data_IF_466287243330
#
_entry.id   IF_466287243330
#
_cell.length_a   1.000
_cell.length_b   1.000
_cell.length_c   1.000
_cell.angle_alpha   90.00
_cell.angle_beta   90.00
_cell.angle_gamma   90.00
#
_symmetry.space_group_name_H-M   'P 1'
#
loop_
_entity.id
_entity.type
_entity.pdbx_description
1 polymer ?
#
# COMPACT_ATOMS: atom_id res chain seq x y z
N UNK A 1 -12.80 45.06 -46.08
CA UNK A 1 -13.35 44.51 -45.02
C UNK A 1 -12.59 44.27 -43.23
N UNK A 2 -13.14 44.23 -42.64
CA UNK A 2 -12.23 44.21 -41.57
C UNK A 2 -11.78 42.96 -41.09
N UNK A 3 -10.82 43.04 -40.33
CA UNK A 3 -10.10 41.99 -39.45
C UNK A 3 -10.52 41.55 -38.39
N UNK A 4 -10.93 40.06 -37.66
CA UNK A 4 -11.95 39.51 -37.01
C UNK A 4 -10.66 39.94 -35.23
N UNK A 5 -11.75 40.33 -34.75
CA UNK A 5 -11.23 40.64 -33.27
C UNK A 5 -10.43 39.56 -32.30
N UNK A 6 -9.71 40.10 -31.30
CA UNK A 6 -9.06 39.33 -30.16
C UNK A 6 -9.66 39.24 -29.49
N UNK A 7 -10.40 38.21 -29.10
CA UNK A 7 -10.93 37.85 -27.88
C UNK A 7 -9.96 37.98 -26.69
N UNK A 8 -10.01 38.72 -25.52
CA UNK A 8 -9.10 38.84 -24.07
C UNK A 8 -9.50 37.39 -23.29
N UNK A 9 -8.07 37.50 -22.85
CA UNK A 9 -7.86 36.04 -22.05
C UNK A 9 -8.37 36.43 -20.76
N UNK A 10 -9.22 37.14 -20.51
CA UNK A 10 -10.00 37.66 -18.60
C UNK A 10 -10.89 36.24 -18.01
N UNK A 11 -11.20 35.57 -18.53
CA UNK A 11 -12.36 34.78 -18.31
C UNK A 11 -11.85 32.70 -17.91
N UNK A 12 -10.73 32.48 -16.90
CA UNK A 12 -10.50 32.05 -16.40
C UNK A 12 -9.75 32.27 -15.60
N UNK A 13 -9.92 32.92 -14.26
CA UNK A 13 -9.77 32.80 -12.95
C UNK A 13 -10.83 32.68 -11.55
N UNK A 14 -11.92 32.80 -11.95
CA UNK A 14 -12.85 32.92 -10.56
C UNK A 14 -14.42 31.74 -10.82
N UNK A 15 -13.53 30.56 -10.87
CA UNK A 15 -14.09 29.64 -10.10
C UNK A 15 -13.59 28.34 -9.04
N UNK A 16 -12.29 28.99 -8.85
CA UNK A 16 -11.10 27.68 -7.92
C UNK A 16 -11.18 28.62 -6.05
N UNK A 17 -11.79 29.66 -5.97
CA UNK A 17 -11.73 30.19 -4.36
C UNK A 17 -13.50 29.84 -3.47
N UNK A 18 -13.94 28.73 -3.68
CA UNK A 18 -15.35 28.43 -2.92
C UNK A 18 -14.82 27.42 -1.94
N UNK A 19 -13.46 26.08 -2.56
CA UNK A 19 -13.77 25.17 -1.90
C UNK A 19 -13.13 24.65 -0.73
N UNK A 20 -12.07 25.57 -0.29
CA UNK A 20 -11.00 25.25 1.16
C UNK A 20 -11.88 26.47 2.21
N UNK A 21 -12.89 26.61 2.71
CA UNK A 21 -13.34 26.94 3.68
C UNK A 21 -12.62 25.97 5.24
N UNK A 22 -11.41 25.52 4.93
CA UNK A 22 -11.07 24.81 6.35
C UNK A 22 -11.09 25.53 7.64
N UNK A 23 -12.75 25.18 8.23
CA UNK A 23 -12.59 25.65 9.92
C UNK A 23 -11.33 25.07 10.83
N UNK A 24 -10.45 26.14 11.20
CA UNK A 24 -9.68 25.52 12.20
C UNK A 24 -10.23 25.92 13.81
N UNK A 25 -10.47 24.95 14.81
CA UNK A 25 -10.98 25.46 15.57
C UNK A 25 -10.06 25.72 16.68
N UNK A 26 -9.84 26.87 17.33
CA UNK A 26 -8.78 27.50 18.24
C UNK A 26 -8.55 26.41 19.53
N UNK A 27 -8.18 25.31 20.06
CA UNK A 27 -7.94 25.28 20.98
C UNK A 27 -6.44 25.94 21.72
N UNK A 28 -6.88 26.04 22.80
CA UNK A 28 -6.05 27.46 23.90
C UNK A 28 -5.81 25.52 24.75
N UNK A 29 -4.78 25.51 24.42
CA UNK A 29 -3.63 24.44 25.62
C UNK A 29 -3.10 25.07 26.78
N UNK A 30 -3.08 25.53 27.96
CA UNK A 30 -2.38 26.59 28.99
C UNK A 30 -1.72 24.66 29.41
N UNK A 31 -0.28 24.76 28.68
CA UNK A 31 0.59 23.44 29.41
C UNK A 31 1.11 24.17 30.79
N UNK A 32 1.62 23.94 32.00
CA UNK A 32 2.41 24.59 33.02
C UNK A 32 3.78 24.41 32.58
N UNK A 33 4.57 25.38 33.01
CA UNK A 33 6.04 25.44 32.40
C UNK A 33 6.68 24.44 33.50
N UNK A 34 6.92 23.50 33.02
CA UNK A 34 8.09 22.81 33.94
C UNK A 34 9.61 22.03 32.85
N UNK A 35 10.23 23.21 32.85
CA UNK A 35 11.54 22.50 31.97
C UNK A 35 11.85 22.23 33.52
N UNK A 36 12.87 21.08 33.28
CA UNK A 36 13.41 20.50 34.35
C UNK A 36 14.98 21.34 34.20
N UNK A 37 15.19 22.05 35.53
CA UNK A 37 16.89 22.13 35.20
C UNK A 37 17.68 20.79 35.49
N UNK A 38 18.26 21.44 34.20
CA UNK A 38 19.44 19.94 33.93
C UNK A 38 20.49 20.97 34.09
N UNK A 39 21.59 21.20 34.86
CA UNK A 39 22.21 21.80 35.43
C UNK A 39 23.27 22.44 34.77
N UNK A 40 24.10 23.32 34.20
CA UNK A 40 25.44 24.34 33.71
C UNK A 40 26.46 22.72 33.56
N UNK A 41 26.01 22.50 32.67
CA UNK A 41 27.89 22.99 31.69
C UNK A 41 27.62 22.85 30.23
N UNK A 42 27.42 23.98 29.53
CA UNK A 42 27.86 24.55 27.81
C UNK A 42 27.27 26.02 28.34
N UNK A 43 27.80 26.82 28.56
CA UNK A 43 27.63 28.49 27.94
C UNK A 43 28.23 28.20 26.43
N UNK A 44 28.31 27.24 25.73
CA UNK A 44 28.61 27.34 23.99
C UNK A 44 27.23 26.27 23.78
N UNK A 45 26.42 25.79 24.46
CA UNK A 45 25.61 24.90 23.76
C UNK A 45 24.07 25.15 23.77
N UNK A 46 23.85 26.29 24.31
CA UNK A 46 22.61 27.28 24.39
C UNK A 46 22.92 28.54 23.36
N UNK A 47 24.08 28.72 23.24
CA UNK A 47 24.20 29.75 21.86
C UNK A 47 24.30 29.44 20.83
N UNK A 48 24.91 27.83 20.95
CA UNK A 48 24.58 27.18 19.36
C UNK A 48 23.50 26.84 18.85
N UNK A 49 22.46 26.39 19.72
CA UNK A 49 21.06 25.92 19.74
C UNK A 49 20.34 27.39 19.33
N UNK A 50 20.45 28.51 19.83
CA UNK A 50 19.81 29.65 19.86
C UNK A 50 20.64 30.16 18.64
N UNK A 51 21.76 30.22 17.69
CA UNK A 51 22.26 30.26 16.59
C UNK A 51 21.81 29.74 15.16
N UNK A 52 21.15 28.38 15.90
CA UNK A 52 20.83 27.31 14.69
C UNK A 52 19.55 27.44 14.60
N UNK A 53 18.41 27.22 15.63
CA UNK A 53 17.31 28.08 15.49
C UNK A 53 17.15 29.09 14.48
N UNK A 54 18.05 30.39 14.90
CA UNK A 54 17.79 31.37 13.93
C UNK A 54 18.15 31.13 12.19
N UNK A 55 19.15 30.31 12.23
CA UNK A 55 19.47 29.78 10.81
C UNK A 55 18.90 28.74 10.38
N UNK A 56 17.72 27.86 10.66
CA UNK A 56 16.77 27.35 10.34
C UNK A 56 15.86 27.96 10.13
N UNK A 57 15.32 28.91 11.14
CA UNK A 57 14.20 30.15 10.84
C UNK A 57 14.11 30.89 9.47
N UNK A 58 15.39 30.86 8.93
CA UNK A 58 16.15 32.29 7.89
C UNK A 58 16.22 31.09 6.73
N UNK A 59 16.10 29.72 7.35
CA UNK A 59 16.43 28.91 5.59
C UNK A 59 15.32 29.07 4.76
N UNK A 60 15.42 29.52 3.48
CA UNK A 60 14.33 30.15 2.44
C UNK A 60 14.70 29.92 1.68
N UNK A 61 14.35 29.52 0.09
CA UNK A 61 15.23 29.22 -1.11
C UNK A 61 15.37 30.85 -1.41
N UNK A 62 16.82 31.65 -1.51
CA UNK A 62 16.71 32.79 -1.80
C UNK A 62 15.87 33.54 -3.30
N UNK A 63 16.27 32.57 -4.35
CA UNK A 63 15.23 32.56 -5.82
C UNK A 63 14.94 31.48 -6.06
N UNK A 64 13.88 32.11 -6.91
CA UNK A 64 13.07 30.87 -7.67
C UNK A 64 13.77 30.52 -8.53
N UNK A 65 13.90 28.83 -8.77
CA UNK A 65 14.50 28.45 -9.49
C UNK A 65 13.93 28.64 -11.25
N UNK A 66 14.46 28.51 -12.45
CA UNK A 66 13.94 28.81 -13.58
C UNK A 66 13.52 27.80 -14.01
N UNK A 67 12.39 27.74 -15.72
CA UNK A 67 11.68 26.30 -15.94
C UNK A 67 12.77 25.49 -15.79
N UNK A 68 14.12 26.03 -17.48
CA UNK A 68 15.01 25.36 -17.75
C UNK A 68 15.68 24.03 -16.63
N UNK A 69 16.38 24.77 -15.11
CA UNK A 69 16.78 24.01 -13.76
C UNK A 69 15.74 23.49 -13.81
N UNK A 70 14.59 23.51 -13.85
CA UNK A 70 13.62 22.43 -13.15
C UNK A 70 13.04 21.60 -13.87
N UNK A 71 13.08 21.58 -15.44
CA UNK A 71 12.81 20.72 -16.46
C UNK A 71 14.10 19.55 -15.87
N UNK A 72 15.45 20.48 -16.26
CA UNK A 72 16.88 19.31 -16.41
C UNK A 72 16.58 18.65 -14.90
N UNK A 73 16.33 18.96 -13.95
CA UNK A 73 16.25 18.24 -13.00
C UNK A 73 15.15 17.24 -12.56
N UNK A 74 14.15 17.52 -13.47
CA UNK A 74 13.05 16.84 -13.41
C UNK A 74 12.96 15.46 -14.47
N UNK A 75 13.08 15.76 -15.20
CA UNK A 75 13.90 15.10 -16.97
C UNK A 75 15.32 13.88 -16.21
N UNK A 76 15.76 14.42 -15.55
CA UNK A 76 17.11 13.55 -15.77
C UNK A 76 17.26 12.01 -15.88
N UNK A 77 17.48 11.14 -16.72
CA UNK A 77 16.94 10.09 -16.91
C UNK A 77 17.16 8.81 -15.75
N UNK A 78 17.73 9.57 -14.53
CA UNK A 78 18.29 9.16 -13.39
C UNK A 78 16.61 8.63 -12.53
N UNK A 79 16.01 9.78 -12.58
CA UNK A 79 14.61 10.10 -12.35
C UNK A 79 13.75 9.50 -12.85
N UNK A 80 13.86 9.28 -14.30
CA UNK A 80 12.72 8.47 -14.72
C UNK A 80 12.74 7.15 -14.87
N UNK A 81 11.39 6.68 -14.86
CA UNK A 81 11.03 5.32 -14.64
C UNK A 81 11.56 4.17 -15.91
N UNK A 82 12.61 3.28 -14.48
CA UNK A 82 13.49 2.89 -16.24
C UNK A 82 12.37 1.60 -16.49
N UNK A 83 12.83 1.36 -17.86
CA UNK A 83 11.77 0.03 -18.19
C UNK A 83 12.29 -1.17 -18.03
N UNK A 84 11.12 -2.00 -17.57
CA UNK A 84 11.07 -3.27 -17.29
C UNK A 84 11.23 -4.12 -18.24
N UNK A 85 12.12 -5.37 -18.35
CA UNK A 85 11.88 -6.36 -19.05
C UNK A 85 11.67 -7.74 -18.96
N UNK A 86 11.26 -8.05 -17.64
CA UNK A 86 11.30 -9.17 -17.01
C UNK A 86 9.85 -9.67 -16.75
N UNK A 87 9.12 -9.06 -17.80
CA UNK A 87 7.66 -9.60 -18.17
C UNK A 87 7.22 -10.79 -18.67
N UNK A 88 6.91 -11.92 -18.83
CA UNK A 88 6.74 -13.22 -19.82
C UNK A 88 5.32 -13.43 -19.17
N UNK A 89 4.72 -14.08 -19.91
CA UNK A 89 3.29 -15.02 -20.22
C UNK A 89 3.19 -15.73 -19.26
N UNK A 90 2.70 -16.21 -18.57
CA UNK A 90 2.06 -17.25 -17.58
C UNK A 90 1.44 -18.34 -18.65
N UNK A 91 2.42 -19.93 -18.05
CA UNK A 91 1.44 -21.00 -19.00
C UNK A 91 0.58 -21.78 -18.85
N UNK A 92 0.03 -21.22 -17.53
CA UNK A 92 -1.53 -21.96 -17.51
C UNK A 92 -2.50 -21.18 -17.62
N UNK A 93 -2.34 -19.87 -17.09
CA UNK A 93 -3.47 -19.08 -17.82
C UNK A 93 -3.30 -17.96 -19.05
N UNK A 94 -1.98 -17.50 -19.41
CA UNK A 94 -1.69 -16.58 -20.37
C UNK A 94 -1.16 -15.13 -20.05
N UNK A 95 -1.86 -14.83 -18.77
CA UNK A 95 -1.92 -13.94 -18.02
C UNK A 95 -0.23 -13.24 -18.15
N UNK A 96 -0.03 -12.09 -18.02
CA UNK A 96 1.75 -11.46 -17.70
C UNK A 96 1.72 -11.74 -16.32
N UNK A 97 2.64 -12.12 -16.28
CA UNK A 97 3.25 -12.53 -14.89
C UNK A 97 5.40 -11.88 -14.95
N UNK A 98 5.65 -11.58 -13.58
CA UNK A 98 6.96 -11.28 -13.55
C UNK A 98 8.05 -12.48 -13.56
N UNK A 99 9.42 -12.85 -14.16
CA UNK A 99 9.85 -14.03 -14.10
C UNK A 99 10.07 -14.37 -12.63
N UNK A 100 10.28 -13.97 -12.18
CA UNK A 100 10.88 -14.60 -10.40
C UNK A 100 8.89 -14.24 -9.54
N UNK A 101 8.28 -13.86 -9.58
CA UNK A 101 6.71 -13.85 -8.98
C UNK A 101 6.19 -14.82 -9.60
N UNK A 102 5.27 -15.54 -8.60
CA UNK A 102 4.09 -16.42 -8.98
C UNK A 102 3.04 -15.06 -9.73
N UNK A 103 2.22 -16.04 -10.56
CA UNK A 103 0.86 -15.24 -11.39
C UNK A 103 0.30 -15.10 -10.15
N UNK A 104 -0.39 -13.49 -10.55
CA UNK A 104 -1.40 -13.05 -9.64
C UNK A 104 -2.66 -13.43 -10.03
N UNK A 105 -3.29 -13.78 -10.59
CA UNK A 105 -4.17 -14.60 -11.41
C UNK A 105 -4.51 -16.08 -10.66
N UNK A 106 -3.41 -17.00 -11.29
CA UNK A 106 -3.40 -17.60 -10.72
C UNK A 106 -3.47 -17.98 -8.95
N UNK A 107 -2.71 -17.23 -8.17
CA UNK A 107 -2.15 -16.94 -6.70
C UNK A 107 -3.97 -16.50 -6.26
N UNK A 108 -4.44 -15.99 -7.42
CA UNK A 108 -5.98 -14.89 -6.48
C UNK A 108 -7.06 -16.25 -6.21
N UNK A 109 -6.89 -16.97 -7.25
CA UNK A 109 -7.63 -18.31 -7.35
C UNK A 109 -7.98 -19.26 -6.64
N UNK A 110 -6.29 -19.67 -6.27
CA UNK A 110 -5.98 -20.85 -4.57
C UNK A 110 -6.10 -19.49 -3.61
N UNK A 111 -5.90 -18.63 -3.29
CA UNK A 111 -6.03 -17.57 -2.38
C UNK A 111 -7.92 -17.46 -2.04
N UNK A 112 -8.85 -17.55 -3.49
CA UNK A 112 -10.22 -17.58 -2.79
C UNK A 112 -10.98 -18.82 -2.47
N UNK A 113 -10.03 -20.07 -3.17
CA UNK A 113 -10.34 -21.45 -2.98
C UNK A 113 -9.86 -21.77 -1.29
N UNK A 114 -8.73 -21.12 -1.02
CA UNK A 114 -8.04 -21.90 0.45
C UNK A 114 -8.86 -20.55 1.22
N UNK A 115 -9.36 -20.08 1.25
CA UNK A 115 -10.29 -18.34 2.07
C UNK A 115 -11.53 -19.97 2.56
N UNK A 116 -12.12 -20.40 1.63
CA UNK A 116 -13.22 -21.09 1.44
C UNK A 116 -13.23 -22.15 2.75
N UNK A 117 -12.21 -23.03 2.14
CA UNK A 117 -11.25 -24.12 2.65
C UNK A 117 -11.39 -23.29 4.54
N UNK A 118 -10.78 -22.32 4.86
CA UNK A 118 -10.23 -21.81 6.21
C UNK A 118 -12.06 -21.10 6.70
N UNK A 119 -12.64 -21.14 5.89
CA UNK A 119 -14.20 -20.53 6.87
C UNK A 119 -15.10 -22.17 6.75
N UNK A 120 -14.98 -23.09 5.98
CA UNK A 120 -15.35 -24.29 6.55
C UNK A 120 -14.40 -25.19 7.66
N UNK A 121 -13.39 -24.85 7.79
CA UNK A 121 -12.54 -25.27 9.03
C UNK A 121 -13.32 -24.74 10.07
N UNK A 122 -12.99 -22.89 10.08
CA UNK A 122 -13.93 -22.35 11.37
C UNK A 122 -14.98 -22.63 11.65
N UNK A 123 -16.18 -23.12 10.72
CA UNK A 123 -17.60 -23.27 11.08
C UNK A 123 -17.32 -24.91 11.58
N UNK A 124 -16.44 -25.74 11.19
CA UNK A 124 -16.17 -27.13 11.99
C UNK A 124 -15.88 -26.83 13.60
N UNK A 125 -14.85 -26.17 13.83
CA UNK A 125 -14.11 -25.76 14.91
C UNK A 125 -14.91 -24.77 15.95
N UNK A 126 -16.17 -24.31 15.78
CA UNK A 126 -17.13 -23.14 16.50
C UNK A 126 -16.47 -22.29 17.33
N UNK A 127 -14.92 -21.92 17.14
CA UNK A 127 -14.50 -20.91 18.00
C UNK A 127 -12.98 -20.42 18.25
N UNK A 128 -12.56 -19.95 18.76
CA UNK A 128 -10.78 -19.39 18.93
C UNK A 128 -10.19 -20.63 19.90
N UNK A 129 -9.06 -21.36 19.23
CA UNK A 129 -8.03 -22.48 20.39
C UNK A 129 -8.46 -23.77 20.24
N UNK A 130 -8.95 -24.41 19.21
CA UNK A 130 -10.18 -25.54 18.87
C UNK A 130 -9.19 -26.55 17.82
N UNK A 131 -7.92 -26.10 17.58
CA UNK A 131 -6.78 -26.56 16.60
C UNK A 131 -7.31 -28.33 16.91
N UNK A 132 -7.52 -28.64 15.89
CA UNK A 132 -7.24 -30.33 16.28
C UNK A 132 -5.86 -30.90 16.34
N UNK A 133 -5.48 -32.49 16.64
CA UNK A 133 -4.31 -32.95 16.91
C UNK A 133 -4.05 -33.81 15.89
N UNK A 134 -5.08 -33.68 14.65
CA UNK A 134 -5.32 -35.07 13.56
C UNK A 134 -4.49 -34.05 12.31
N UNK A 135 -4.24 -34.40 11.39
CA UNK A 135 -4.19 -33.93 9.84
C UNK A 135 -5.10 -34.22 9.42
N UNK A 136 -5.46 -32.79 8.32
CA UNK A 136 -6.89 -32.44 7.89
C UNK A 136 -6.68 -32.79 6.15
N UNK A 137 -7.94 -33.12 5.97
CA UNK A 137 -8.35 -33.62 4.35
C UNK A 137 -9.43 -32.89 3.56
N UNK A 138 -9.27 -32.68 2.63
CA UNK A 138 -9.92 -31.92 1.88
C UNK A 138 -10.96 -32.80 1.08
N UNK A 139 -11.72 -32.91 0.95
CA UNK A 139 -12.85 -33.72 -0.23
C UNK A 139 -14.00 -33.12 -0.86
N UNK A 140 -13.84 -33.31 -1.93
CA UNK A 140 -15.05 -31.93 -2.96
C UNK A 140 -16.28 -33.25 -2.79
N UNK A 141 -17.38 -32.97 -3.67
CA UNK A 141 -18.86 -33.08 -4.16
C UNK A 141 -18.31 -34.94 -5.17
N UNK A 142 -18.76 -35.70 -4.62
CA UNK A 142 -18.44 -36.91 -5.39
C UNK A 142 -17.54 -38.05 -5.11
N UNK A 143 -16.24 -37.27 -4.13
CA UNK A 143 -15.26 -38.27 -3.48
C UNK A 143 -15.27 -38.97 -2.36
N UNK A 144 -14.73 -40.06 -2.46
CA UNK A 144 -14.87 -41.05 -1.15
C UNK A 144 -13.44 -41.10 -0.19
N UNK A 145 -13.76 -40.97 0.53
CA UNK A 145 -12.02 -41.14 1.73
C UNK A 145 -11.31 -41.99 1.39
N UNK A 146 -10.05 -42.33 1.23
CA UNK A 146 -9.48 -43.11 0.77
C UNK A 146 -8.69 -43.72 2.52
N UNK A 147 -8.76 -44.73 2.52
CA UNK A 147 -8.30 -46.08 3.23
C UNK A 147 -7.03 -45.02 4.41
N UNK A 148 -6.07 -44.61 3.36
CA UNK A 148 -5.14 -43.83 4.04
C UNK A 148 -5.89 -42.67 4.54
N UNK A 149 -6.80 -42.35 4.74
CA UNK A 149 -7.38 -41.03 4.91
C UNK A 149 -8.12 -41.17 6.49
N UNK A 150 -8.14 -42.43 6.58
CA UNK A 150 -9.27 -42.92 7.99
C UNK A 150 -8.23 -42.33 9.13
N UNK A 151 -8.90 -41.56 10.04
CA UNK A 151 -8.41 -40.66 11.00
C UNK A 151 -7.89 -39.57 10.97
N UNK A 152 -7.87 -38.57 9.86
CA UNK A 152 -8.13 -37.21 9.16
C UNK A 152 -9.24 -36.49 9.31
N UNK A 153 -9.10 -35.44 9.96
CA UNK A 153 -10.10 -34.36 10.10
C UNK A 153 -10.90 -34.19 8.13
N UNK A 154 -12.20 -34.35 8.31
CA UNK A 154 -12.65 -34.68 7.01
C UNK A 154 -13.00 -32.65 6.44
N UNK A 155 -12.86 -32.06 5.84
CA UNK A 155 -13.42 -30.84 5.46
C UNK A 155 -14.06 -31.10 3.81
N UNK A 156 -15.31 -31.24 3.93
CA UNK A 156 -16.03 -30.96 2.68
C UNK A 156 -16.50 -30.24 2.20
N UNK A 157 -15.73 -29.97 0.46
CA UNK A 157 -16.64 -28.74 -0.20
C UNK A 157 -17.45 -29.23 -1.07
N UNK A 158 -18.30 -28.26 -1.30
CA UNK A 158 -19.70 -28.25 -2.36
C UNK A 158 -19.04 -28.68 -3.83
N UNK A 159 -18.42 -28.09 -3.93
CA UNK A 159 -17.75 -27.43 -5.92
C UNK A 159 -16.91 -28.71 -5.94
N UNK A 160 -17.25 -28.58 -7.54
CA UNK A 160 -16.05 -29.50 -8.29
C UNK A 160 -14.64 -29.33 -8.01
N UNK A 161 -13.78 -30.41 -7.72
CA UNK A 161 -12.13 -30.26 -7.75
C UNK A 161 -11.61 -29.53 -8.52
N UNK A 162 -10.81 -28.56 -8.33
CA UNK A 162 -9.80 -27.55 -9.28
C UNK A 162 -8.49 -28.53 -10.01
N UNK A 163 -8.48 -28.87 -11.06
CA UNK A 163 -7.75 -29.47 -12.03
C UNK A 163 -6.25 -29.06 -11.48
N UNK A 164 -5.64 -27.98 -11.05
CA UNK A 164 -4.56 -27.72 -10.47
C UNK A 164 -4.42 -28.44 -8.89
N UNK A 165 -5.62 -29.12 -8.31
CA UNK A 165 -5.19 -29.27 -6.98
C UNK A 165 -5.58 -30.74 -6.48
N UNK A 166 -4.51 -31.51 -6.97
CA UNK A 166 -4.28 -33.11 -6.87
C UNK A 166 -4.81 -33.95 -5.44
N UNK A 167 -4.97 -34.58 -5.27
CA UNK A 167 -5.09 -35.59 -4.43
C UNK A 167 -3.70 -36.06 -3.70
N UNK A 168 -3.01 -35.69 -2.48
CA UNK A 168 -1.69 -36.34 -2.28
C UNK A 168 -1.68 -37.40 -1.91
N UNK A 169 -0.84 -38.36 -2.33
CA UNK A 169 -0.61 -39.60 -2.79
C UNK A 169 0.32 -40.13 -1.32
#
# INVERSE_FOLDING_TARGET
MPKPACASWDNFQNNLIRHLYFSKPALVVQVPAIFTETANDTNGSKEIFSLLDSIFWMAVPKNRRSIEVNRCRRRNPQKLIKVKNNIDVCPECGHLKQKHVLCGYCYENVCKETAEIRRQIGNQEGGPFKAPTVGTMVLYRGETPSQQDQGKRIIERDGRRPSWFTRGV
#
